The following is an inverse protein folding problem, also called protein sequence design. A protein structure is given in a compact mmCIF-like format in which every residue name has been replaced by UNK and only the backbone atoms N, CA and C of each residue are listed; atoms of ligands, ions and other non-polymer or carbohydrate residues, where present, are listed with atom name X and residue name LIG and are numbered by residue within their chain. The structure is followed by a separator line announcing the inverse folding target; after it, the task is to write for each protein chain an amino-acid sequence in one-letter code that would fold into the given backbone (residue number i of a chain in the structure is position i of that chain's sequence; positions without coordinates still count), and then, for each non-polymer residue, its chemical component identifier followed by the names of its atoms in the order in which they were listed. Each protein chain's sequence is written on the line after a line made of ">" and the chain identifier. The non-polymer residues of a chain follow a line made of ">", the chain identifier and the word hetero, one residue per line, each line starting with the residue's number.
data_IF_795927203710
#
_entry.id   IF_795927203710
#
_cell.length_a   1.000
_cell.length_b   1.000
_cell.length_c   1.000
_cell.angle_alpha   90.00
_cell.angle_beta   90.00
_cell.angle_gamma   90.00
#
_symmetry.space_group_name_H-M   'P 1'
#
loop_
_entity.id
_entity.type
_entity.pdbx_description
1 polymer ?
#
# COMPACT_ATOMS: atom_id res chain seq x y z
N UNK A 1 -55.18 -11.63 -32.94
CA UNK A 1 -56.16 -10.27 -32.20
C UNK A 1 -55.41 -9.09 -31.74
N UNK A 2 -55.97 -8.07 -31.67
CA UNK A 2 -55.23 -7.04 -30.86
C UNK A 2 -55.69 -6.66 -29.41
N UNK A 3 -54.69 -5.84 -28.78
CA UNK A 3 -55.09 -5.13 -27.77
C UNK A 3 -54.17 -4.64 -27.14
N UNK A 4 -54.07 -3.53 -27.32
CA UNK A 4 -53.01 -1.92 -27.20
C UNK A 4 -53.44 -1.46 -25.67
N UNK A 5 -53.02 -1.05 -25.14
CA UNK A 5 -53.11 -0.20 -23.88
C UNK A 5 -52.64 0.43 -23.76
N UNK A 6 -52.70 2.43 -24.29
CA UNK A 6 -51.73 3.42 -24.05
C UNK A 6 -52.30 3.66 -22.27
N UNK A 7 -51.13 4.52 -21.89
CA UNK A 7 -51.59 5.32 -20.48
C UNK A 7 -51.01 6.60 -20.64
N UNK A 8 -51.58 7.43 -20.65
CA UNK A 8 -51.39 8.86 -20.86
C UNK A 8 -50.03 9.96 -19.87
N UNK A 9 -49.57 10.41 -20.61
CA UNK A 9 -48.72 11.81 -20.11
C UNK A 9 -49.39 12.65 -19.51
N UNK A 10 -49.28 13.07 -18.24
CA UNK A 10 -49.56 14.53 -17.88
C UNK A 10 -48.38 15.25 -17.27
N UNK A 11 -48.80 16.26 -18.05
CA UNK A 11 -47.66 17.65 -18.19
C UNK A 11 -47.73 18.43 -16.45
N UNK A 12 -47.57 18.59 -16.01
CA UNK A 12 -47.63 19.67 -14.85
C UNK A 12 -46.70 20.92 -14.69
N UNK A 13 -47.39 22.10 -15.44
CA UNK A 13 -46.56 23.09 -15.37
C UNK A 13 -46.85 24.43 -14.03
N UNK A 14 -46.22 24.88 -13.72
CA UNK A 14 -46.10 26.29 -12.92
C UNK A 14 -45.70 26.15 -11.66
N UNK A 15 -45.25 27.51 -10.65
CA UNK A 15 -45.15 29.00 -11.06
C UNK A 15 -43.61 29.20 -10.97
N UNK A 16 -43.12 30.30 -11.35
CA UNK A 16 -42.36 31.32 -10.62
C UNK A 16 -42.73 32.18 -9.72
N UNK A 17 -41.78 32.16 -8.50
CA UNK A 17 -42.03 33.38 -8.11
C UNK A 17 -40.58 34.26 -7.72
N UNK A 18 -39.87 35.03 -8.63
CA UNK A 18 -39.08 36.09 -8.18
C UNK A 18 -39.47 37.10 -7.12
N UNK A 19 -38.63 37.22 -5.63
CA UNK A 19 -38.34 38.49 -4.88
C UNK A 19 -36.99 38.93 -4.70
N UNK A 20 -36.94 40.27 -5.72
CA UNK A 20 -36.42 41.29 -5.58
C UNK A 20 -36.15 41.92 -4.19
N UNK A 21 -35.17 42.29 -3.63
CA UNK A 21 -35.22 43.40 -2.63
C UNK A 21 -33.81 44.05 -2.69
N UNK A 22 -33.14 44.96 -3.47
CA UNK A 22 -32.72 46.37 -3.07
C UNK A 22 -31.88 46.74 -2.17
N UNK A 23 -30.96 46.90 -2.40
CA UNK A 23 -29.65 47.85 -2.01
C UNK A 23 -29.94 49.14 -0.86
N UNK A 24 -28.65 49.43 -0.06
CA UNK A 24 -29.14 50.42 0.78
C UNK A 24 -27.15 50.64 1.00
N UNK A 25 -26.46 51.53 0.85
CA UNK A 25 -25.37 52.00 0.55
C UNK A 25 -25.70 53.45 1.88
N UNK A 26 -24.16 52.84 2.59
CA UNK A 26 -24.79 54.35 3.71
C UNK A 26 -23.15 55.17 3.57
N UNK A 27 -22.60 55.69 3.35
CA UNK A 27 -20.90 56.55 3.42
C UNK A 27 -21.67 57.28 4.51
N UNK A 28 -20.36 57.97 5.41
CA UNK A 28 -20.52 58.81 6.52
C UNK A 28 -19.36 58.28 7.43
N UNK A 29 -18.09 59.58 7.12
CA UNK A 29 -17.11 60.71 7.08
C UNK A 29 -16.47 60.61 8.21
N UNK A 30 -15.24 61.59 7.67
CA UNK A 30 -13.99 61.26 8.43
C UNK A 30 -14.05 62.33 9.68
N UNK A 31 -13.95 62.29 10.92
CA UNK A 31 -13.24 63.39 11.77
C UNK A 31 -11.51 63.06 12.10
N UNK A 32 -10.19 63.98 11.68
CA UNK A 32 -9.54 63.83 12.58
C UNK A 32 -9.28 64.52 13.53
N UNK A 33 -8.52 64.01 14.97
CA UNK A 33 -7.62 65.07 15.39
C UNK A 33 -6.83 63.92 16.77
N UNK A 34 -6.00 64.41 16.70
CA UNK A 34 -4.89 64.93 17.99
C UNK A 34 -3.60 63.53 17.87
N UNK A 35 -2.75 63.96 18.13
CA UNK A 35 -1.45 62.91 18.29
C UNK A 35 -1.02 62.72 19.82
N UNK A 36 -0.50 61.82 20.09
CA UNK A 36 0.50 61.92 20.98
C UNK A 36 0.90 60.32 21.38
N UNK A 37 2.65 60.39 21.63
CA UNK A 37 3.54 59.67 22.18
C UNK A 37 3.51 57.84 21.20
N UNK A 38 4.69 57.56 21.16
CA UNK A 38 5.44 56.80 20.53
C UNK A 38 5.54 55.54 21.77
N UNK A 39 5.40 54.61 21.33
CA UNK A 39 5.71 53.30 21.33
C UNK A 39 6.12 52.34 20.63
N UNK A 40 7.14 51.97 19.76
CA UNK A 40 7.33 51.25 18.68
C UNK A 40 7.32 49.59 18.95
N UNK A 41 6.28 48.84 19.17
CA UNK A 41 6.10 47.08 19.41
C UNK A 41 6.13 47.07 18.10
N UNK A 42 7.59 46.74 17.33
CA UNK A 42 7.98 45.62 16.14
C UNK A 42 7.27 44.49 16.09
N UNK A 43 5.81 44.62 15.70
CA UNK A 43 5.05 43.49 14.88
C UNK A 43 5.99 42.79 14.31
N UNK A 44 6.62 41.54 14.57
CA UNK A 44 7.69 39.90 13.83
C UNK A 44 6.39 40.42 12.45
N UNK A 45 6.96 40.90 11.51
CA UNK A 45 6.56 40.71 9.86
C UNK A 45 6.25 38.86 10.07
N UNK A 46 5.26 39.02 9.71
CA UNK A 46 5.51 37.24 8.96
C UNK A 46 5.67 37.14 7.88
N UNK A 47 6.75 36.29 7.78
CA UNK A 47 7.78 36.33 6.53
C UNK A 47 6.96 35.28 6.22
N UNK A 48 6.10 35.87 4.88
CA UNK A 48 5.89 34.45 4.30
C UNK A 48 7.06 33.84 3.61
N UNK A 49 7.66 32.90 3.97
CA UNK A 49 8.85 32.15 3.75
C UNK A 49 8.11 30.60 2.76
N UNK A 50 8.20 30.91 1.81
CA UNK A 50 8.66 29.38 0.54
C UNK A 50 9.15 28.39 1.53
N UNK A 51 7.66 27.60 2.33
CA UNK A 51 8.26 26.36 2.93
C UNK A 51 9.38 25.72 2.65
N UNK A 52 10.56 25.47 3.34
CA UNK A 52 11.46 24.93 2.61
C UNK A 52 11.33 23.72 2.81
N UNK A 53 10.32 22.90 3.23
CA UNK A 53 10.26 21.63 3.31
C UNK A 53 10.34 20.97 1.62
N UNK A 54 10.96 19.55 1.61
CA UNK A 54 10.98 18.48 0.65
C UNK A 54 9.88 18.03 0.61
N UNK A 55 9.16 17.90 -0.53
CA UNK A 55 7.81 17.52 -1.35
C UNK A 55 8.05 16.11 -1.67
N UNK A 56 7.40 15.09 -0.97
CA UNK A 56 7.61 13.74 -1.58
C UNK A 56 5.98 13.36 -1.73
N UNK A 57 6.35 12.78 -2.92
CA UNK A 57 4.89 12.04 -3.13
C UNK A 57 4.08 10.86 -3.04
N UNK A 58 2.92 10.88 -2.57
CA UNK A 58 2.25 9.20 -2.26
C UNK A 58 1.30 9.11 -2.86
N UNK A 59 1.14 7.83 -3.47
CA UNK A 59 0.37 7.56 -4.12
C UNK A 59 -0.15 6.13 -3.88
N UNK A 60 -1.15 6.64 -3.01
CA UNK A 60 -1.89 5.05 -2.39
C UNK A 60 -3.03 5.04 -2.87
N UNK A 61 -4.42 4.20 -3.22
CA UNK A 61 -5.58 3.96 -3.05
C UNK A 61 -5.99 4.22 -1.74
N UNK A 62 -7.03 5.09 -2.14
CA UNK A 62 -7.83 5.50 -0.46
C UNK A 62 -8.99 5.48 -1.11
N UNK A 63 -9.63 4.96 -1.84
CA UNK A 63 -11.31 4.77 -2.63
C UNK A 63 -10.51 3.45 -2.84
N UNK A 64 -12.77 2.69 -3.10
CA UNK A 64 -12.00 1.68 -3.65
C UNK A 64 -11.77 -0.08 -2.64
N UNK A 65 -12.18 -1.10 -3.59
CA UNK A 65 -11.97 -2.37 -2.77
C UNK A 65 -10.91 -2.67 -2.27
N UNK A 66 -9.78 -1.81 -2.76
CA UNK A 66 -8.51 -1.77 -2.12
C UNK A 66 -8.14 -1.05 -1.32
N UNK A 67 -9.37 0.15 -1.04
CA UNK A 67 -8.46 1.62 -0.15
C UNK A 67 -8.00 1.01 1.15
N UNK A 68 -8.70 -0.20 2.02
CA UNK A 68 -8.05 -0.25 2.90
C UNK A 68 -6.18 -0.50 3.29
N UNK A 69 -5.69 -1.24 2.18
CA UNK A 69 -4.34 -1.70 2.04
C UNK A 69 -3.60 -0.21 1.75
N UNK A 70 -3.93 0.41 0.92
CA UNK A 70 -3.41 1.63 0.67
C UNK A 70 -3.92 2.77 1.61
N UNK A 71 -4.94 2.53 2.33
CA UNK A 71 -4.33 3.25 3.75
C UNK A 71 -3.50 3.07 4.69
N UNK A 72 -3.21 1.66 5.10
CA UNK A 72 -2.85 1.16 6.28
C UNK A 72 -0.91 1.41 5.77
N UNK A 73 -0.80 2.02 3.98
CA UNK A 73 0.69 2.20 3.34
C UNK A 73 0.49 3.67 4.06
N UNK A 74 -0.53 4.77 3.58
CA UNK A 74 -0.65 6.10 4.29
C UNK A 74 -0.39 6.19 5.38
N UNK A 75 -0.58 5.22 6.76
CA UNK A 75 -0.63 5.39 7.92
C UNK A 75 0.92 4.97 7.90
N UNK A 76 1.41 4.06 7.75
CA UNK A 76 3.26 3.63 7.27
C UNK A 76 4.12 5.30 7.42
N UNK A 77 3.99 6.25 5.92
CA UNK A 77 4.12 6.97 5.95
C UNK A 77 4.29 8.44 6.64
N UNK A 78 3.00 8.03 6.79
CA UNK A 78 2.95 9.60 8.28
C UNK A 78 3.40 9.11 9.15
N UNK A 79 3.33 8.20 10.27
CA UNK A 79 4.45 7.76 11.07
C UNK A 79 6.11 7.85 10.87
N UNK A 80 6.65 7.47 9.55
CA UNK A 80 7.91 7.94 9.14
C UNK A 80 8.07 9.59 8.72
N UNK A 81 6.91 10.20 8.06
CA UNK A 81 7.26 11.43 8.73
C UNK A 81 7.16 12.34 9.65
N UNK A 82 6.36 11.86 10.74
CA UNK A 82 6.33 12.56 11.80
C UNK A 82 8.04 12.33 12.78
N UNK A 83 8.52 10.79 12.42
CA UNK A 83 9.12 10.26 13.03
C UNK A 83 10.66 11.36 12.42
N UNK A 84 11.11 11.45 11.24
CA UNK A 84 11.97 11.52 10.88
C UNK A 84 11.72 13.97 11.24
N UNK A 85 10.78 14.15 10.90
CA UNK A 85 10.68 15.39 10.82
C UNK A 85 11.36 15.88 12.45
N UNK A 86 10.56 15.26 13.58
CA UNK A 86 11.25 15.31 15.24
C UNK A 86 12.93 15.04 15.15
N UNK A 87 13.43 15.11 14.49
CA UNK A 87 15.06 14.13 14.55
C UNK A 87 15.76 15.39 13.25
N UNK A 88 15.06 16.27 13.09
CA UNK A 88 15.42 17.41 12.25
C UNK A 88 15.38 17.61 10.39
N UNK A 89 14.30 16.34 10.21
CA UNK A 89 14.59 15.63 8.67
C UNK A 89 15.78 15.66 7.87
N UNK A 90 15.73 16.74 6.75
CA UNK A 90 16.78 16.26 6.05
C UNK A 90 17.64 18.22 6.34
N UNK A 91 18.57 17.96 7.43
CA UNK A 91 19.66 18.71 7.67
C UNK A 91 19.11 20.14 8.44
N UNK A 92 17.46 19.80 9.05
CA UNK A 92 16.88 21.05 9.29
C UNK A 92 15.79 21.89 8.54
N UNK A 93 15.89 20.88 7.02
CA UNK A 93 14.11 20.96 6.52
C UNK A 93 13.66 19.79 6.61
N UNK A 94 12.53 20.26 6.74
CA UNK A 94 10.99 19.24 6.69
C UNK A 94 10.74 18.76 5.90
N UNK A 95 10.35 17.38 5.73
CA UNK A 95 9.95 16.28 4.54
C UNK A 95 8.37 17.02 4.47
N UNK A 96 7.52 17.37 3.73
CA UNK A 96 6.22 17.39 3.48
C UNK A 96 5.91 15.93 2.42
N UNK A 97 5.03 15.30 2.86
CA UNK A 97 4.22 14.68 1.83
C UNK A 97 3.03 15.19 1.27
N UNK A 98 2.92 14.62 -0.07
CA UNK A 98 1.88 15.31 -1.39
C UNK A 98 1.16 13.98 -1.03
N UNK A 99 -0.28 13.81 -0.92
CA UNK A 99 -1.28 12.62 -1.12
C UNK A 99 -2.12 13.18 -2.42
N UNK A 100 -1.87 11.89 -3.69
CA UNK A 100 -2.89 11.64 -4.29
C UNK A 100 -3.70 9.95 -4.31
N UNK A 101 -5.02 10.38 -4.99
CA UNK A 101 -5.28 8.86 -4.75
C UNK A 101 -5.34 8.44 -5.73
N UNK A 102 -5.07 7.35 -5.98
CA UNK A 102 -5.08 6.14 -7.16
C UNK A 102 -5.89 5.50 -7.46
N UNK A 103 -7.13 5.36 -6.71
CA UNK A 103 -8.54 4.84 -6.82
C UNK A 103 -8.66 3.23 -6.77
N UNK A 104 -7.38 2.86 -6.87
CA UNK A 104 -7.47 1.41 -7.18
C UNK A 104 -7.61 0.92 -8.59
N UNK A 105 -7.11 2.25 -9.31
CA UNK A 105 -7.23 1.67 -10.76
C UNK A 105 -5.65 2.17 -12.10
N UNK A 106 -5.52 1.74 -12.51
CA UNK A 106 -4.45 2.09 -13.26
C UNK A 106 -4.99 3.28 -13.81
N UNK A 107 -5.67 3.91 -14.05
CA UNK A 107 -6.34 5.50 -14.87
C UNK A 107 -6.06 6.36 -13.30
N UNK A 108 -6.19 5.81 -12.19
CA UNK A 108 -6.13 7.05 -11.38
C UNK A 108 -4.97 7.05 -10.66
N UNK A 109 -3.88 5.77 -11.04
CA UNK A 109 -2.26 5.68 -10.52
C UNK A 109 -2.07 6.51 -11.85
N UNK A 110 -1.96 6.51 -13.03
CA UNK A 110 -1.66 7.63 -14.19
C UNK A 110 -1.94 9.01 -13.84
N UNK A 111 -2.93 9.16 -13.19
CA UNK A 111 -3.78 10.30 -13.17
C UNK A 111 -3.05 11.42 -11.73
N UNK A 112 -2.81 10.22 -10.45
CA UNK A 112 -1.85 10.94 -9.87
C UNK A 112 -0.32 10.93 -9.92
N UNK A 113 0.26 10.32 -10.19
CA UNK A 113 1.55 10.09 -11.42
C UNK A 113 2.03 11.42 -11.69
N UNK A 114 0.65 11.94 -12.85
CA UNK A 114 1.11 13.19 -13.44
C UNK A 114 0.83 14.13 -12.94
N UNK A 115 -0.02 14.24 -11.87
CA UNK A 115 -0.05 15.39 -10.46
C UNK A 115 1.19 15.88 -10.12
N UNK A 116 1.23 14.71 -9.36
CA UNK A 116 2.67 14.40 -8.30
C UNK A 116 4.03 15.55 -9.35
N UNK A 117 4.16 14.75 -10.21
CA UNK A 117 5.30 15.04 -11.60
C UNK A 117 5.03 16.57 -11.64
N UNK A 118 3.63 17.09 -12.78
CA UNK A 118 3.96 17.88 -13.33
C UNK A 118 3.72 19.14 -12.31
N UNK A 119 2.20 18.78 -11.44
CA UNK A 119 1.82 19.98 -10.91
C UNK A 119 2.70 20.12 -9.52
N UNK A 120 2.45 19.57 -8.65
CA UNK A 120 3.36 18.98 -7.38
C UNK A 120 5.04 19.13 -7.28
N UNK A 121 5.59 18.57 -8.54
CA UNK A 121 7.10 19.11 -8.43
C UNK A 121 7.82 17.88 -7.49
N UNK A 122 7.27 16.80 -6.95
CA UNK A 122 7.53 16.24 -5.99
C UNK A 122 9.10 15.89 -6.21
N UNK A 123 9.74 15.13 -5.57
CA UNK A 123 11.52 15.06 -5.81
C UNK A 123 11.48 13.28 -5.48
N UNK A 124 10.09 12.16 -5.59
CA UNK A 124 10.41 11.42 -5.38
C UNK A 124 8.59 10.93 -5.27
N UNK A 125 8.30 9.90 -5.22
CA UNK A 125 6.76 9.16 -5.08
C UNK A 125 7.08 8.01 -4.60
N UNK A 126 5.97 7.42 -3.22
CA UNK A 126 6.07 6.33 -2.48
C UNK A 126 4.89 5.87 -3.48
N UNK A 127 4.57 4.51 -3.78
CA UNK A 127 3.41 3.85 -4.28
C UNK A 127 3.91 3.33 -5.60
N UNK A 128 2.68 2.89 -6.27
CA UNK A 128 1.84 2.97 -5.70
C UNK A 128 1.27 1.79 -5.42
N UNK A 129 -0.21 1.42 -4.38
CA UNK A 129 -0.74 0.07 -4.22
C UNK A 129 -0.49 -0.62 -5.16
N UNK A 130 -1.15 -1.24 -5.88
CA UNK A 130 -1.08 -2.32 -7.01
C UNK A 130 0.06 -2.63 -7.49
N UNK A 131 0.50 -3.74 -8.26
CA UNK A 131 1.18 -3.98 -9.41
C UNK A 131 0.82 -3.73 -10.34
N UNK A 132 -0.58 -4.05 -10.84
CA UNK A 132 -0.88 -3.66 -12.11
C UNK A 132 -1.14 -2.29 -11.84
N UNK A 133 -1.33 -1.25 -11.08
CA UNK A 133 -0.57 0.12 -11.09
C UNK A 133 0.62 0.64 -11.47
N UNK A 134 1.43 -0.35 -10.78
CA UNK A 134 3.07 0.05 -11.48
C UNK A 134 3.20 0.22 -12.67
N UNK A 135 2.93 -0.79 -13.59
CA UNK A 135 3.01 -1.42 -14.82
C UNK A 135 2.65 -0.32 -15.67
N UNK A 136 1.33 0.62 -15.11
CA UNK A 136 0.59 1.46 -16.23
C UNK A 136 1.39 2.67 -15.76
N UNK A 137 1.60 3.11 -14.25
CA UNK A 137 2.10 4.83 -13.68
C UNK A 137 3.75 4.84 -13.82
N UNK A 138 4.80 3.37 -13.24
CA UNK A 138 5.89 4.00 -12.97
C UNK A 138 6.34 4.01 -14.67
N UNK A 139 6.18 3.82 -15.63
CA UNK A 139 7.20 4.33 -17.08
C UNK A 139 6.74 6.10 -16.97
N UNK A 140 5.17 6.41 -16.27
CA UNK A 140 5.82 8.10 -16.67
C UNK A 140 6.67 8.99 -15.81
N UNK A 141 6.55 7.94 -14.56
CA UNK A 141 7.60 8.56 -13.57
C UNK A 141 9.12 8.47 -14.17
N UNK A 142 9.40 7.03 -14.70
CA UNK A 142 10.77 6.86 -15.74
C UNK A 142 10.84 7.72 -17.23
N UNK A 143 10.31 7.82 -17.50
CA UNK A 143 10.44 9.10 -18.71
C UNK A 143 10.69 10.83 -18.05
N UNK A 144 9.74 11.18 -16.80
CA UNK A 144 10.20 12.38 -16.00
C UNK A 144 11.42 12.12 -15.14
N UNK A 145 12.35 10.78 -15.26
CA UNK A 145 13.22 11.00 -14.12
C UNK A 145 13.03 11.29 -13.12
N UNK A 146 11.85 10.15 -12.09
CA UNK A 146 11.36 10.80 -10.70
C UNK A 146 11.68 9.41 -10.32
N UNK A 147 12.46 9.55 -9.25
CA UNK A 147 12.67 8.15 -8.37
C UNK A 147 11.05 7.55 -8.12
N UNK A 148 10.78 6.56 -7.59
CA UNK A 148 9.98 5.69 -7.37
C UNK A 148 10.29 4.95 -6.49
N UNK A 149 9.51 4.25 -5.22
CA UNK A 149 10.40 3.29 -4.52
C UNK A 149 8.76 2.93 -3.93
N UNK A 150 8.22 1.69 -4.73
CA UNK A 150 6.75 1.01 -4.48
C UNK A 150 7.38 -0.11 -3.07
N UNK A 151 5.97 0.34 -2.50
CA UNK A 151 5.86 -0.32 -0.11
C UNK A 151 5.31 -1.36 -0.84
N UNK A 152 4.89 -2.19 -2.08
CA UNK A 152 3.41 -3.12 -1.94
C UNK A 152 3.77 -3.96 -3.28
N UNK A 153 4.67 -3.44 -4.16
CA UNK A 153 4.69 -4.21 -5.63
C UNK A 153 5.42 -5.25 -5.36
N UNK A 154 4.85 -6.53 -5.59
CA UNK A 154 5.61 -7.71 -4.95
C UNK A 154 5.70 -8.28 -6.80
N UNK A 155 5.24 -8.46 -7.67
CA UNK A 155 4.62 -9.18 -9.00
C UNK A 155 6.14 -8.66 -9.73
N UNK A 156 6.66 -10.21 -10.66
CA UNK A 156 7.98 -9.89 -11.13
C UNK A 156 7.62 -9.07 -12.15
N UNK A 157 8.91 -8.40 -12.72
CA UNK A 157 9.10 -7.72 -13.78
C UNK A 157 8.67 -5.73 -13.04
N UNK A 158 8.80 -5.80 -11.72
CA UNK A 158 8.65 -3.68 -11.47
C UNK A 158 9.88 -3.53 -11.77
N UNK A 159 10.55 -3.46 -10.85
CA UNK A 159 11.98 -3.04 -11.03
C UNK A 159 12.67 -2.73 -12.57
N UNK A 160 12.09 -3.75 -13.31
CA UNK A 160 12.78 -3.86 -14.73
C UNK A 160 11.72 -2.63 -15.29
N UNK A 161 11.05 -1.70 -14.74
CA UNK A 161 9.80 -1.07 -15.88
C UNK A 161 11.39 0.13 -15.99
N UNK A 162 11.99 0.35 -15.05
CA UNK A 162 13.34 1.39 -15.66
C UNK A 162 13.79 1.65 -14.51
N UNK A 163 15.40 2.51 -14.55
CA UNK A 163 16.15 3.46 -13.80
C UNK A 163 15.84 3.65 -12.75
N UNK A 164 14.66 4.24 -12.30
CA UNK A 164 14.21 5.29 -11.48
C UNK A 164 12.72 4.49 -10.81
N UNK A 165 12.90 3.06 -10.85
CA UNK A 165 11.52 2.11 -10.31
C UNK A 165 12.62 1.33 -9.09
N UNK A 166 12.51 1.39 -7.96
CA UNK A 166 12.97 0.79 -7.23
C UNK A 166 11.49 -0.13 -6.15
N UNK A 167 11.94 -0.71 -5.37
CA UNK A 167 10.77 -1.17 -4.53
C UNK A 167 11.75 -2.06 -3.34
N UNK A 168 10.66 -1.66 -2.18
CA UNK A 168 11.64 -1.80 -0.32
C UNK A 168 10.37 -3.33 0.07
N UNK A 169 9.11 -3.76 -1.35
CA UNK A 169 8.72 -5.03 -0.83
C UNK A 169 8.96 -6.01 -1.86
N UNK A 170 9.91 -7.46 -0.83
CA UNK A 170 10.15 -8.60 -1.69
C UNK A 170 9.51 -9.07 -2.63
N UNK A 171 9.92 -9.44 -3.73
CA UNK A 171 9.38 -9.99 -4.99
C UNK A 171 8.46 -11.05 -4.29
N UNK A 172 7.51 -11.82 -4.62
CA UNK A 172 6.67 -13.18 -4.50
C UNK A 172 7.17 -14.13 -4.83
N UNK A 173 8.36 -13.92 -5.80
CA UNK A 173 9.26 -15.14 -5.94
C UNK A 173 10.37 -15.63 -4.80
N UNK A 174 10.61 -14.91 -3.78
CA UNK A 174 11.27 -14.77 -2.76
C UNK A 174 10.17 -14.96 -1.77
N UNK A 175 9.04 -15.00 -1.72
CA UNK A 175 8.39 -14.73 0.03
C UNK A 175 7.63 -15.83 -0.21
N UNK A 176 6.82 -16.15 -1.57
CA UNK A 176 5.78 -17.04 -1.77
C UNK A 176 5.68 -18.64 -1.03
N UNK A 177 7.03 -18.97 -1.19
CA UNK A 177 7.82 -20.78 -1.05
C UNK A 177 7.94 -21.00 0.48
N UNK A 178 8.11 -19.94 1.07
CA UNK A 178 8.44 -20.08 2.24
C UNK A 178 6.93 -20.47 3.37
N UNK A 179 5.70 -19.75 2.60
CA UNK A 179 4.36 -20.77 3.10
C UNK A 179 4.11 -22.00 2.64
N UNK A 180 4.79 -22.20 1.59
CA UNK A 180 4.41 -23.68 0.87
C UNK A 180 5.12 -24.41 2.10
N UNK A 181 6.46 -24.53 2.22
CA UNK A 181 7.49 -25.14 2.95
C UNK A 181 7.02 -25.20 4.40
N UNK A 182 6.51 -24.07 5.03
CA UNK A 182 5.67 -24.07 6.25
C UNK A 182 4.68 -25.36 6.20
N UNK A 183 3.74 -25.11 5.53
CA UNK A 183 2.41 -25.81 5.87
C UNK A 183 2.71 -27.79 5.67
N UNK A 184 4.11 -27.83 4.94
CA UNK A 184 4.79 -29.01 4.46
C UNK A 184 5.39 -29.45 6.01
N UNK A 185 5.77 -28.55 6.88
CA UNK A 185 6.71 -28.77 7.90
C UNK A 185 4.97 -29.16 9.08
N UNK A 186 4.05 -28.49 8.92
CA UNK A 186 3.00 -28.67 9.92
C UNK A 186 2.79 -29.86 10.07
N UNK A 187 2.42 -30.42 8.55
CA UNK A 187 1.79 -31.32 7.66
C UNK A 187 2.42 -32.27 6.89
N UNK A 188 3.22 -33.29 6.46
CA UNK A 188 4.70 -34.27 5.73
C UNK A 188 3.54 -34.46 4.75
N UNK A 189 1.97 -34.97 5.14
CA UNK A 189 1.05 -35.88 4.02
C UNK A 189 0.79 -35.27 3.30
N UNK A 190 0.77 -33.94 3.03
CA UNK A 190 0.11 -32.95 2.31
C UNK A 190 0.68 -33.20 0.91
N UNK A 191 -0.20 -34.10 -0.23
CA UNK A 191 0.25 -34.33 -1.51
C UNK A 191 -0.45 -33.66 -2.30
N UNK A 192 -2.15 -33.44 -2.64
CA UNK A 192 -2.81 -33.13 -3.55
C UNK A 192 -2.86 -31.45 -2.84
N UNK A 193 -2.60 -30.83 -4.08
CA UNK A 193 -2.62 -28.91 -3.82
C UNK A 193 -3.89 -28.23 -4.94
N UNK A 194 -4.33 -27.66 -4.60
CA UNK A 194 -5.61 -26.86 -5.05
C UNK A 194 -5.08 -25.57 -5.32
N UNK A 195 -5.14 -24.76 -6.39
CA UNK A 195 -4.84 -23.82 -5.81
C UNK A 195 -5.83 -22.52 -6.93
N UNK A 196 -5.72 -21.52 -5.90
CA UNK A 196 -7.02 -20.43 -6.34
C UNK A 196 -6.42 -18.96 -6.69
N UNK A 197 -6.86 -18.43 -7.84
CA UNK A 197 -6.07 -16.78 -8.24
C UNK A 197 -7.50 -15.90 -8.93
N UNK A 198 -6.98 -14.62 -8.13
CA UNK A 198 -7.63 -13.59 -9.19
C UNK A 198 -7.15 -13.36 -10.34
N UNK A 199 -7.49 -13.79 -11.52
CA UNK A 199 -6.86 -14.08 -13.03
C UNK A 199 -6.99 -12.32 -13.76
N UNK A 200 -8.01 -11.49 -12.86
CA UNK A 200 -7.88 -10.30 -13.50
C UNK A 200 -6.98 -9.29 -12.78
N UNK A 201 -5.06 -9.39 -11.68
CA UNK A 201 -5.03 -8.42 -11.44
C UNK A 201 -3.06 -9.18 -11.80
N UNK A 202 -2.48 -8.26 -11.86
CA UNK A 202 -1.01 -8.64 -12.53
C UNK A 202 -0.18 -9.19 -11.23
N UNK A 203 -0.21 -8.49 -10.28
CA UNK A 203 0.07 -9.31 -9.15
C UNK A 203 -0.55 -10.93 -8.37
N UNK A 204 -1.78 -10.86 -8.35
CA UNK A 204 -1.82 -12.38 -8.62
C UNK A 204 -1.82 -13.56 -9.30
N UNK A 205 -1.36 -12.89 -10.85
CA UNK A 205 -0.97 -13.65 -11.83
C UNK A 205 -0.01 -13.73 -11.25
N UNK A 206 0.74 -13.47 -10.94
CA UNK A 206 2.77 -13.47 -10.58
C UNK A 206 2.78 -14.29 -9.57
N UNK A 207 1.56 -14.19 -8.86
CA UNK A 207 1.99 -15.14 -7.34
C UNK A 207 1.82 -16.01 -8.14
N UNK A 208 0.55 -16.59 -8.04
CA UNK A 208 0.02 -17.80 -8.71
C UNK A 208 1.50 -18.74 -9.14
N UNK A 209 1.42 -18.14 -9.89
CA UNK A 209 2.76 -18.72 -11.19
C UNK A 209 3.92 -19.18 -10.54
N UNK A 210 4.67 -18.72 -9.21
CA UNK A 210 5.17 -19.01 -8.48
C UNK A 210 4.96 -20.28 -7.23
N UNK A 211 3.32 -19.62 -6.82
CA UNK A 211 2.93 -20.86 -5.91
C UNK A 211 2.65 -22.81 -7.04
N UNK A 212 2.26 -22.23 -8.60
CA UNK A 212 2.34 -23.57 -8.97
C UNK A 212 3.76 -23.83 -9.49
N UNK A 213 4.35 -23.28 -9.15
CA UNK A 213 6.24 -23.85 -9.83
C UNK A 213 6.76 -24.28 -8.42
N UNK A 214 6.40 -24.23 -7.29
CA UNK A 214 6.67 -23.96 -5.94
C UNK A 214 5.99 -25.41 -5.65
N UNK A 215 5.08 -25.94 -5.86
CA UNK A 215 4.25 -27.15 -5.89
C UNK A 215 4.82 -28.33 -6.84
N UNK A 216 5.22 -27.55 -7.71
CA UNK A 216 6.09 -28.69 -8.80
C UNK A 216 7.34 -29.18 -8.37
N UNK A 217 7.93 -27.87 -8.11
CA UNK A 217 9.63 -28.26 -7.35
C UNK A 217 9.39 -28.70 -6.23
N UNK A 218 8.26 -29.30 -5.62
CA UNK A 218 8.28 -29.93 -4.53
C UNK A 218 7.82 -31.51 -4.69
N UNK A 219 7.33 -31.94 -5.38
CA UNK A 219 6.92 -32.97 -5.99
C UNK A 219 5.48 -33.54 -5.47
N UNK A 220 4.42 -32.03 -5.61
CA UNK A 220 3.27 -32.13 -5.10
C UNK A 220 2.29 -32.04 -6.23
N UNK A 221 0.90 -32.65 -6.28
CA UNK A 221 0.32 -32.78 -7.52
C UNK A 221 -0.46 -31.53 -7.38
N UNK A 222 -0.62 -30.69 -8.45
CA UNK A 222 -1.61 -29.79 -8.23
C UNK A 222 -2.74 -30.52 -8.91
N UNK A 223 -3.87 -30.72 -8.16
CA UNK A 223 -5.25 -31.02 -8.66
C UNK A 223 -5.77 -30.37 -9.43
N UNK A 224 -5.71 -29.19 -9.12
CA UNK A 224 -6.70 -28.33 -10.01
C UNK A 224 -5.91 -26.60 -9.60
N UNK A 225 -6.44 -25.75 -11.05
CA UNK A 225 -6.39 -23.77 -10.74
C UNK A 225 -7.70 -23.80 -11.17
N UNK A 226 -8.02 -22.86 -9.85
CA UNK A 226 -9.47 -22.33 -10.17
C UNK A 226 -9.42 -20.88 -10.37
N UNK A 227 -9.81 -20.22 -11.16
CA UNK A 227 -9.64 -18.43 -11.96
C UNK A 227 -11.12 -18.18 -11.06
N UNK A 228 -10.67 -16.89 -10.73
CA UNK A 228 -11.96 -16.36 -9.80
C UNK A 228 -11.48 -14.33 -10.67
N UNK A 229 -12.05 -13.18 -10.15
CA UNK A 229 -11.88 -12.22 -10.09
C UNK A 229 -11.76 -11.36 -8.81
N UNK A 230 -11.05 -10.40 -8.91
CA UNK A 230 -11.01 -9.49 -7.56
C UNK A 230 -12.26 -8.72 -7.21
N UNK A 231 -13.36 -8.75 -7.44
CA UNK A 231 -14.71 -8.02 -7.71
C UNK A 231 -15.80 -9.69 -7.66
N UNK A 232 -15.38 -10.61 -7.49
CA UNK A 232 -16.23 -11.79 -7.21
C UNK A 232 -17.00 -11.89 -5.60
N UNK A 233 -17.91 -12.20 -5.45
CA UNK A 233 -18.31 -12.17 -3.95
C UNK A 233 -18.72 -13.41 -3.63
N UNK A 234 -19.16 -14.49 -4.58
CA UNK A 234 -19.86 -16.02 -4.87
C UNK A 234 -18.84 -16.76 -5.30
N UNK A 235 -18.13 -17.72 -4.67
CA UNK A 235 -17.25 -18.58 -5.13
C UNK A 235 -17.36 -20.41 -5.29
N UNK A 236 -18.96 -20.88 -4.82
CA UNK A 236 -19.19 -21.68 -4.66
C UNK A 236 -19.14 -22.78 -5.23
N UNK A 237 -19.10 -22.29 -6.83
CA UNK A 237 -19.54 -23.24 -7.80
C UNK A 237 -17.38 -23.96 -7.94
N UNK A 238 -16.70 -22.90 -7.85
CA UNK A 238 -15.08 -23.20 -8.01
C UNK A 238 -14.47 -23.71 -6.58
N UNK A 239 -14.81 -23.59 -5.36
CA UNK A 239 -15.02 -24.49 -4.06
C UNK A 239 -15.39 -25.33 -4.24
N UNK A 240 -16.59 -25.81 -4.58
CA UNK A 240 -16.84 -27.07 -4.43
C UNK A 240 -16.40 -28.01 -5.69
N UNK A 241 -16.30 -27.98 -6.86
CA UNK A 241 -15.06 -28.44 -7.59
C UNK A 241 -13.80 -28.93 -7.26
N UNK A 242 -12.80 -28.01 -6.31
CA UNK A 242 -12.02 -28.12 -5.88
C UNK A 242 -11.49 -28.72 -4.69
N UNK A 243 -13.31 -29.02 -3.90
CA UNK A 243 -12.99 -29.83 -2.44
C UNK A 243 -13.47 -31.12 -3.22
N UNK A 244 -14.07 -31.82 -4.10
CA UNK A 244 -14.51 -32.97 -4.71
C UNK A 244 -13.17 -33.48 -5.41
N UNK A 245 -12.30 -32.85 -5.65
CA UNK A 245 -11.05 -33.17 -5.92
C UNK A 245 -9.97 -33.41 -4.42
N UNK A 246 -10.55 -33.32 -3.34
CA UNK A 246 -10.14 -33.75 -2.22
C UNK A 246 -8.13 -32.99 -2.05
N UNK A 247 -8.52 -32.23 -1.85
CA UNK A 247 -6.71 -31.45 -1.73
C UNK A 247 -6.89 -31.13 -0.16
N UNK A 248 -5.30 -31.73 -0.14
CA UNK A 248 -4.69 -31.43 1.25
C UNK A 248 -4.39 -30.20 1.63
N UNK A 249 -3.81 -29.40 0.94
CA UNK A 249 -3.93 -28.05 0.80
C UNK A 249 -4.41 -27.11 -0.20
N UNK A 250 -4.81 -26.34 0.24
CA UNK A 250 -5.48 -25.08 -0.65
C UNK A 250 -4.69 -23.70 -0.74
N UNK A 251 -3.81 -23.58 -1.68
CA UNK A 251 -3.57 -21.95 -1.97
C UNK A 251 -4.18 -20.84 -2.78
N UNK A 252 -4.33 -19.73 -2.16
CA UNK A 252 -4.94 -18.41 -2.66
C UNK A 252 -4.46 -17.47 -2.94
N UNK A 253 -4.10 -17.39 -4.06
CA UNK A 253 -3.50 -15.61 -4.43
C UNK A 253 -4.92 -14.64 -4.62
N UNK A 254 -5.20 -14.11 -4.18
CA UNK A 254 -6.39 -12.83 -4.12
C UNK A 254 -5.74 -11.70 -2.78
N UNK A 255 -6.71 -10.73 -2.88
CA UNK A 255 -6.29 -9.71 -1.73
C UNK A 255 -7.46 -10.12 -0.62
N UNK A 256 -7.52 -9.40 0.64
CA UNK A 256 -8.44 -9.62 1.72
C UNK A 256 -9.53 -9.74 1.76
N UNK A 257 -10.26 -8.96 0.68
CA UNK A 257 -12.03 -8.80 1.00
C UNK A 257 -11.93 -10.36 -0.43
N UNK A 258 -11.68 -10.21 -1.39
CA UNK A 258 -12.26 -11.43 -2.10
C UNK A 258 -11.48 -12.89 -1.74
N UNK A 259 -10.83 -12.72 -1.57
CA UNK A 259 -9.38 -14.09 -0.81
C UNK A 259 -10.09 -14.58 0.42
N UNK A 260 -10.48 -13.44 1.27
CA UNK A 260 -11.07 -14.13 2.69
C UNK A 260 -12.59 -14.19 2.48
N UNK A 261 -13.14 -13.91 1.35
CA UNK A 261 -14.93 -14.45 1.03
C UNK A 261 -14.32 -15.95 0.54
N UNK A 262 -13.28 -16.27 -0.32
CA UNK A 262 -12.72 -17.71 -0.81
C UNK A 262 -12.84 -18.48 0.88
N UNK A 263 -11.83 -17.93 1.67
CA UNK A 263 -11.68 -18.77 2.63
C UNK A 263 -12.95 -18.91 3.44
N UNK A 264 -14.05 -18.14 3.49
CA UNK A 264 -14.98 -18.53 4.12
C UNK A 264 -15.73 -19.33 3.35
N UNK A 265 -16.45 -19.49 2.59
CA UNK A 265 -17.45 -20.06 1.71
C UNK A 265 -16.52 -21.64 1.51
N UNK A 266 -15.01 -21.94 1.59
CA UNK A 266 -14.43 -22.93 1.50
C UNK A 266 -14.35 -23.93 2.92
N UNK A 267 -14.83 -22.98 3.86
CA UNK A 267 -14.90 -23.64 5.38
C UNK A 267 -16.45 -23.97 5.40
N UNK A 268 -17.06 -23.40 4.87
CA UNK A 268 -18.66 -23.33 5.42
C UNK A 268 -19.00 -24.69 4.32
N UNK A 269 -18.43 -24.72 3.40
CA UNK A 269 -18.81 -25.83 2.50
C UNK A 269 -17.57 -27.63 2.88
N UNK A 270 -17.10 -27.16 4.54
CA UNK A 270 -16.52 -28.24 4.88
C UNK A 270 -15.23 -28.62 4.98
N UNK A 271 -14.57 -27.82 3.90
CA UNK A 271 -13.00 -27.57 3.78
C UNK A 271 -12.37 -27.38 5.12
N UNK A 272 -11.92 -28.82 5.38
CA UNK A 272 -11.25 -28.75 6.65
C UNK A 272 -9.05 -28.79 7.07
N UNK A 273 -8.65 -28.66 5.60
CA UNK A 273 -7.47 -29.05 5.11
C UNK A 273 -6.90 -27.55 5.43
N UNK A 274 -5.30 -27.64 5.18
CA UNK A 274 -4.84 -26.07 5.35
C UNK A 274 -4.92 -25.31 4.27
N UNK A 275 -4.83 -23.77 4.42
CA UNK A 275 -5.50 -22.97 3.47
C UNK A 275 -3.82 -22.30 3.60
N UNK A 276 -3.57 -21.23 2.68
CA UNK A 276 -2.33 -20.75 2.57
C UNK A 276 -2.83 -19.63 1.63
N UNK A 277 -3.18 -18.11 2.13
CA UNK A 277 -3.24 -17.39 1.44
C UNK A 277 -1.67 -16.41 1.16
N UNK A 278 -2.49 -15.57 0.13
CA UNK A 278 -1.12 -15.03 -0.38
C UNK A 278 -0.33 -13.85 0.31
N UNK A 279 -0.11 -12.69 -0.54
CA UNK A 279 0.71 -11.73 0.28
C UNK A 279 -0.37 -10.91 0.11
N UNK A 280 -1.61 -10.98 -0.72
CA UNK A 280 -2.28 -10.00 -0.60
C UNK A 280 -3.32 -9.87 0.95
N UNK A 281 -3.51 -10.77 1.21
CA UNK A 281 -3.76 -11.32 2.81
C UNK A 281 -3.05 -10.83 3.98
N UNK A 282 -2.13 -9.85 3.59
CA UNK A 282 -0.84 -9.02 4.80
C UNK A 282 -1.54 -8.27 4.84
N UNK A 283 -2.57 -7.73 5.40
CA UNK A 283 -3.16 -6.64 5.88
C UNK A 283 -4.48 -7.08 7.10
N UNK A 284 -4.34 -6.58 8.42
CA UNK A 284 -4.98 -6.60 9.15
C UNK A 284 -6.95 -6.53 8.56
N UNK A 285 -7.46 -6.35 7.45
CA UNK A 285 -8.53 -6.36 7.18
C UNK A 285 -9.25 -7.93 6.65
N UNK A 286 -8.34 -8.57 6.64
CA UNK A 286 -8.30 -9.98 6.42
C UNK A 286 -9.26 -10.77 8.15
N UNK A 287 -9.26 -10.46 8.83
CA UNK A 287 -9.49 -10.56 10.30
C UNK A 287 -11.26 -10.34 10.02
N UNK A 288 -11.56 -9.17 9.33
CA UNK A 288 -13.19 -8.66 9.67
C UNK A 288 -13.51 -9.05 8.48
N UNK A 289 -12.54 -9.95 7.33
CA UNK A 289 -13.71 -10.36 6.02
C UNK A 289 -13.72 -12.14 6.84
N UNK A 290 -13.01 -12.53 6.51
CA UNK A 290 -13.39 -14.18 6.69
C UNK A 290 -13.70 -14.83 8.46
N UNK A 291 -13.40 -13.79 9.50
CA UNK A 291 -14.19 -13.16 10.78
C UNK A 291 -13.20 -15.28 11.35
N UNK A 292 -13.95 -16.11 12.03
CA UNK A 292 -13.39 -17.07 12.95
C UNK A 292 -12.79 -18.17 11.93
N UNK A 293 -13.60 -18.06 10.54
CA UNK A 293 -12.94 -19.03 9.43
C UNK A 293 -11.89 -18.76 9.35
N UNK A 294 -11.05 -17.54 9.29
CA UNK A 294 -9.86 -17.59 8.90
C UNK A 294 -8.49 -18.33 10.02
N UNK A 295 -8.97 -18.97 11.41
CA UNK A 295 -8.05 -19.17 12.07
C UNK A 295 -7.41 -20.75 11.50
N UNK A 296 -5.89 -20.26 11.28
CA UNK A 296 -4.72 -21.22 11.26
C UNK A 296 -4.76 -20.74 9.57
N UNK A 297 -4.88 -19.90 9.05
CA UNK A 297 -4.91 -19.71 7.58
C UNK A 297 -2.89 -19.46 7.85
N UNK A 298 -1.91 -19.76 6.73
CA UNK A 298 -1.18 -19.88 6.66
C UNK A 298 -0.61 -18.55 6.00
N UNK A 299 0.28 -17.68 6.01
CA UNK A 299 0.85 -16.48 5.33
C UNK A 299 1.97 -16.23 5.61
N UNK A 300 3.25 -16.14 4.37
CA UNK A 300 4.36 -15.86 4.12
C UNK A 300 4.46 -14.17 4.52
N UNK A 301 5.45 -13.36 5.41
CA UNK A 301 5.37 -12.39 5.60
C UNK A 301 6.93 -11.80 5.40
N UNK A 302 7.23 -10.41 5.02
CA UNK A 302 8.37 -9.69 4.74
C UNK A 302 8.89 -8.94 5.89
N UNK A 303 7.97 -9.15 7.07
CA UNK A 303 7.89 -8.32 8.13
C UNK A 303 7.60 -9.06 9.34
N UNK A 304 8.23 -8.54 10.68
CA UNK A 304 8.16 -8.59 12.21
C UNK A 304 7.72 -7.74 12.64
N UNK A 305 7.33 -7.49 13.57
CA UNK A 305 6.99 -6.30 14.64
C UNK A 305 7.82 -6.62 15.66
N UNK A 306 8.18 -7.86 16.02
CA UNK A 306 9.16 -8.62 16.75
C UNK A 306 10.52 -8.23 16.34
N UNK A 307 10.56 -7.85 14.94
CA UNK A 307 12.60 -7.66 14.62
C UNK A 307 12.79 -7.21 15.53
N UNK A 308 14.22 -7.31 15.99
CA UNK A 308 15.28 -6.64 17.21
C UNK A 308 15.83 -5.36 16.40
N UNK A 309 15.43 -4.10 15.82
CA UNK A 309 15.81 -3.36 15.79
C UNK A 309 15.88 -2.28 16.46
N UNK A 310 16.36 -0.88 16.38
CA UNK A 310 16.05 0.38 17.26
C UNK A 310 14.78 0.80 16.65
N UNK A 311 15.18 0.67 14.96
CA UNK A 311 14.04 1.50 14.19
C UNK A 311 12.68 0.67 14.03
N UNK A 312 12.71 -0.45 14.11
CA UNK A 312 11.58 -1.49 14.17
C UNK A 312 10.55 -1.47 15.90
N UNK A 313 11.18 -1.00 16.76
CA UNK A 313 10.90 -0.89 18.04
C UNK A 313 10.50 0.62 18.05
N UNK A 314 11.02 1.57 17.64
CA UNK A 314 10.57 2.96 17.58
C UNK A 314 9.17 3.20 16.38
N UNK A 315 9.40 2.45 15.56
CA UNK A 315 7.83 2.10 14.74
C UNK A 315 6.97 1.26 15.19
N UNK A 316 7.60 0.15 15.96
CA UNK A 316 6.02 -0.37 16.36
C UNK A 316 5.77 0.61 17.82
N UNK A 317 6.25 1.35 18.88
CA UNK A 317 5.85 2.09 19.52
C UNK A 317 4.49 2.62 18.91
N UNK A 318 5.33 3.92 18.01
CA UNK A 318 4.71 5.01 17.64
C UNK A 318 3.40 4.49 16.76
N UNK A 319 3.23 3.52 16.02
CA UNK A 319 2.01 2.95 15.47
C UNK A 319 1.01 2.33 16.61
N UNK A 320 1.47 1.52 17.32
CA UNK A 320 0.69 1.12 18.34
C UNK A 320 -0.30 2.14 19.11
N UNK A 321 0.83 3.29 19.34
CA UNK A 321 0.57 4.37 20.49
C UNK A 321 -0.97 5.17 20.08
N UNK A 322 -0.87 5.13 18.39
CA UNK A 322 -1.73 5.80 17.50
C UNK A 322 -2.94 4.62 16.77
N UNK A 323 -2.64 3.43 17.05
CA UNK A 323 -3.53 2.75 16.08
C UNK A 323 -4.18 1.62 17.04
N UNK A 324 -3.63 1.37 18.37
CA UNK A 324 -4.06 0.36 18.84
C UNK A 324 -3.97 -1.17 18.90
N UNK A 325 -3.34 -1.58 17.89
CA UNK A 325 -2.83 -2.59 16.66
C UNK A 325 -1.75 -2.83 16.69
N UNK A 326 -1.30 -3.87 16.56
CA UNK A 326 0.22 -3.94 15.57
C UNK A 326 0.25 -3.57 14.13
N UNK A 327 1.34 -3.20 13.75
CA UNK A 327 1.56 -2.55 12.10
C UNK A 327 1.95 -3.71 10.97
N UNK A 328 0.60 -3.82 10.21
CA UNK A 328 0.34 -4.71 9.38
C UNK A 328 2.02 -4.63 8.47
N UNK A 329 2.26 -5.49 7.26
CA UNK A 329 3.26 -5.64 6.79
C UNK A 329 3.58 -4.49 5.96
N UNK A 330 2.47 -3.80 5.14
CA UNK A 330 2.34 -2.83 3.93
C UNK A 330 3.10 -1.29 4.79
N UNK A 331 2.26 -1.33 6.36
CA UNK A 331 2.72 -0.35 6.88
C UNK A 331 4.23 0.14 6.94
N UNK A 332 4.90 -1.12 7.84
CA UNK A 332 6.39 -1.47 7.72
C UNK A 332 7.23 -1.01 6.26
N UNK A 333 6.18 -1.60 5.54
CA UNK A 333 7.31 -1.36 4.15
C UNK A 333 6.83 0.30 3.78
N UNK A 334 5.95 0.46 3.98
CA UNK A 334 5.87 2.36 3.39
C UNK A 334 6.82 3.10 4.43
N UNK A 335 6.74 2.96 5.62
CA UNK A 335 7.31 3.70 6.58
C UNK A 335 8.90 3.43 6.06
N UNK A 336 9.40 2.03 5.47
CA UNK A 336 11.16 1.79 4.95
C UNK A 336 10.98 2.57 3.80
N UNK A 337 10.15 2.69 3.08
CA UNK A 337 10.08 3.64 1.71
C UNK A 337 10.37 5.43 2.01
N UNK A 338 9.98 5.51 3.08
CA UNK A 338 10.39 6.63 3.12
C UNK A 338 11.46 6.90 3.82
N UNK A 339 11.66 6.01 4.84
CA UNK A 339 12.75 6.37 5.38
C UNK A 339 14.36 6.11 4.46
N UNK A 340 14.35 5.38 3.58
CA UNK A 340 15.07 5.02 2.52
C UNK A 340 15.25 6.72 1.43
N UNK A 341 14.14 7.36 1.47
CA UNK A 341 14.36 8.84 0.91
C UNK A 341 15.40 9.79 2.06
N UNK A 342 14.63 9.71 2.79
CA UNK A 342 15.17 10.15 4.13
C UNK A 342 16.72 10.14 4.42
N UNK A 343 17.12 9.18 4.21
CA UNK A 343 18.80 8.65 4.69
C UNK A 343 19.58 9.09 3.37
N UNK A 344 18.90 8.82 1.95
CA UNK A 344 19.66 9.02 0.76
C UNK A 344 19.33 10.67 0.78
N UNK A 345 18.63 11.68 0.80
CA UNK A 345 18.56 12.80 0.81
C UNK A 345 19.91 13.31 1.93
N UNK A 346 19.69 12.83 3.00
CA UNK A 346 20.26 13.16 4.26
C UNK A 346 21.73 13.48 3.80
N UNK A 347 22.10 12.03 3.01
CA UNK A 347 23.15 11.28 2.65
C UNK A 347 23.87 12.51 1.03
N UNK A 348 23.07 12.42 0.36
CA UNK A 348 23.23 13.35 -0.75
C UNK A 348 23.59 14.82 -0.33
N UNK A 349 22.74 15.49 0.61
CA UNK A 349 23.02 16.75 1.30
C UNK A 349 24.11 17.23 1.34
N UNK A 350 25.00 15.85 2.53
CA UNK A 350 26.28 16.29 2.64
C UNK A 350 27.21 16.10 1.77
N UNK A 351 27.17 15.66 0.49
CA UNK A 351 27.82 15.66 -0.55
C UNK A 351 27.78 17.15 -1.80
N UNK A 352 26.52 17.20 -1.75
CA UNK A 352 26.39 18.26 -3.06
C UNK A 352 25.03 19.43 -2.79
N UNK A 353 24.60 19.63 -1.60
CA UNK A 353 24.21 20.55 -0.91
C UNK A 353 22.32 20.36 -1.70
N UNK A 354 21.66 20.12 -1.58
CA UNK A 354 20.49 19.58 -2.39
C UNK A 354 19.85 20.98 -2.56
N UNK A 355 19.68 21.71 -1.88
CA UNK A 355 19.41 23.41 -2.30
C UNK A 355 20.05 24.54 -3.35
N UNK A 356 21.32 23.76 -3.71
CA UNK A 356 22.05 24.21 -5.12
C UNK A 356 22.00 23.12 -6.32
N UNK A 357 20.85 22.44 -6.28
CA UNK A 357 20.39 21.34 -7.42
C UNK A 357 19.42 22.11 -8.31
N UNK A 358 18.96 22.13 -9.19
CA UNK A 358 17.72 22.06 -9.87
C UNK A 358 16.95 20.81 -9.59
N UNK A 359 15.82 20.77 -9.64
CA UNK A 359 14.70 19.61 -9.53
C UNK A 359 15.29 18.70 -10.31
N UNK A 360 15.70 18.38 -11.80
CA UNK A 360 15.94 17.07 -12.71
C UNK A 360 17.21 17.24 -11.95
N UNK A 361 18.19 17.61 -11.29
CA UNK A 361 19.72 16.82 -11.17
C UNK A 361 19.37 16.39 -9.59
N UNK A 362 18.60 17.04 -8.74
CA UNK A 362 18.04 16.84 -7.52
C UNK A 362 17.04 14.98 -7.80
N UNK A 363 16.48 14.83 -7.85
CA UNK A 363 16.30 13.61 -8.71
C UNK A 363 16.89 12.55 -9.20
N UNK A 364 17.76 12.70 -10.06
CA UNK A 364 18.64 12.03 -10.66
C UNK A 364 19.51 11.32 -9.75
N UNK A 365 20.05 12.40 -9.02
CA UNK A 365 21.41 12.38 -7.88
C UNK A 365 20.82 11.60 -6.81
N UNK A 366 19.67 11.66 -6.38
CA UNK A 366 18.88 11.31 -5.38
C UNK A 366 18.43 9.44 -5.93
N UNK A 367 18.14 9.27 -6.82
CA UNK A 367 17.96 7.93 -7.22
C UNK A 367 19.37 7.32 -7.04
N UNK A 368 20.65 7.83 -7.83
CA UNK A 368 21.58 7.11 -7.52
C UNK A 368 22.07 6.62 -6.44
N UNK A 369 21.42 7.58 -5.38
CA UNK A 369 22.29 7.87 -3.92
C UNK A 369 21.45 6.58 -3.09
N UNK A 370 20.06 6.77 -3.52
CA UNK A 370 19.00 5.81 -2.60
C UNK A 370 19.47 4.09 -2.89
N UNK A 371 19.86 3.94 -4.33
CA UNK A 371 20.09 2.37 -5.22
C UNK A 371 21.84 2.25 -4.24
N UNK A 372 22.37 2.93 -3.74
CA UNK A 372 23.72 2.67 -3.26
C UNK A 372 23.61 2.21 -1.73
N UNK A 373 22.13 2.68 -0.99
CA UNK A 373 22.38 2.55 0.16
C UNK A 373 22.55 1.35 0.61
N UNK A 374 22.71 1.27 2.12
CA UNK A 374 22.27 0.19 2.75
C UNK A 374 21.96 0.82 4.45
N UNK A 375 19.95 0.25 3.95
CA UNK A 375 19.26 0.48 5.33
C UNK A 375 19.07 0.26 6.16
N UNK A 376 18.67 0.36 7.58
CA UNK A 376 18.44 -0.33 8.77
C UNK A 376 17.37 -0.14 8.85
N UNK A 377 16.23 -0.82 8.94
CA UNK A 377 14.68 -0.80 8.51
C UNK A 377 14.08 -1.35 9.57
N UNK A 378 12.33 -1.17 9.70
CA UNK A 378 11.55 -1.97 10.22
C UNK A 378 11.88 -3.67 9.85
N UNK A 379 12.10 -3.48 8.55
CA UNK A 379 12.22 -4.59 7.59
C UNK A 379 13.64 -5.40 7.71
N UNK A 380 13.88 -5.06 8.40
CA UNK A 380 15.19 -5.18 8.99
C UNK A 380 16.40 -4.59 7.87
N UNK A 381 18.06 -5.22 7.77
CA UNK A 381 18.66 -4.58 6.68
C UNK A 381 18.47 -4.81 5.65
N UNK A 382 18.19 -3.76 4.96
CA UNK A 382 17.83 -3.81 3.33
C UNK A 382 19.10 -3.18 2.95
N UNK A 383 18.98 -3.23 1.50
CA UNK A 383 19.84 -2.63 0.19
C UNK A 383 19.25 -2.94 -1.32
N UNK A 384 19.60 -2.43 -2.21
CA UNK A 384 19.19 -2.63 -3.61
C UNK A 384 19.70 -3.41 -4.70
N UNK A 385 19.37 -4.14 -5.18
CA UNK A 385 20.06 -4.46 -6.66
C UNK A 385 20.67 -3.26 -7.16
N UNK A 386 21.08 -3.31 -8.40
CA UNK A 386 21.41 -2.13 -9.62
C UNK A 386 20.26 -2.45 -10.46
N UNK A 387 19.39 -3.15 -10.44
CA UNK A 387 17.91 -2.55 -11.03
C UNK A 387 16.79 -2.27 -10.00
N UNK A 388 17.40 -1.72 -8.95
CA UNK A 388 16.30 -1.41 -7.83
C UNK A 388 15.61 -2.61 -6.99
N UNK A 389 15.53 -3.64 -7.42
CA UNK A 389 15.27 -4.83 -6.43
C UNK A 389 15.89 -4.76 -5.10
N UNK A 390 14.83 -4.98 -4.06
CA UNK A 390 15.25 -5.03 -2.37
C UNK A 390 15.88 -6.15 -2.31
N UNK A 391 17.18 -6.09 -1.74
CA UNK A 391 18.17 -7.28 -0.69
C UNK A 391 17.63 -7.52 0.35
N UNK A 392 16.71 -8.64 1.08
CA UNK A 392 16.38 -8.77 2.18
C UNK A 392 16.99 -10.14 2.65
N UNK A 393 16.99 -10.40 4.11
CA UNK A 393 17.36 -11.83 4.18
C UNK A 393 16.40 -11.72 5.40
N UNK A 394 15.44 -11.29 6.12
CA UNK A 394 14.70 -11.65 7.04
C UNK A 394 12.91 -11.90 6.72
N UNK A 395 12.98 -13.29 6.48
CA UNK A 395 11.73 -13.89 5.89
C UNK A 395 10.74 -14.58 6.81
N UNK A 396 9.37 -14.48 7.26
CA UNK A 396 8.71 -14.70 8.44
C UNK A 396 7.57 -15.84 7.52
N UNK A 397 7.19 -16.54 8.12
CA UNK A 397 5.21 -17.33 7.92
C UNK A 397 4.94 -16.90 9.46
N UNK A 398 3.74 -16.51 9.26
CA UNK A 398 2.43 -16.46 10.33
C UNK A 398 1.62 -17.28 10.15
N UNK A 399 0.53 -17.52 11.23
CA UNK A 399 -0.58 -17.78 11.22
C UNK A 399 -1.77 -16.67 11.68
N UNK A 400 -2.81 -16.75 10.78
CA UNK A 400 -3.83 -16.38 11.56
C UNK A 400 -4.14 -16.56 12.54
N UNK A 401 -4.55 -15.72 13.51
CA UNK A 401 -5.10 -16.40 14.86
C UNK A 401 -6.12 -15.92 15.65
N UNK A 402 -7.32 -15.78 15.50
CA UNK A 402 -8.40 -15.13 15.68
C UNK A 402 -8.84 -15.28 17.07
N UNK A 403 -9.45 -14.07 17.82
CA UNK A 403 -9.60 -13.92 19.26
C UNK A 403 -11.25 -14.45 19.34
N UNK A 404 -11.33 -14.67 20.56
CA UNK A 404 -12.52 -15.41 21.05
C UNK A 404 -13.93 -14.37 20.73
N UNK A 405 -13.89 -13.48 20.20
CA UNK A 405 -14.82 -12.60 19.54
C UNK A 405 -15.05 -12.69 17.90
N UNK A 406 -14.57 -13.83 17.38
CA UNK A 406 -14.49 -14.16 16.11
C UNK A 406 -14.23 -13.19 14.98
N UNK A 407 -14.35 -11.94 15.22
CA UNK A 407 -13.81 -10.14 15.12
C UNK A 407 -12.61 -10.45 14.39
N UNK A 408 -11.74 -9.87 15.51
CA UNK A 408 -10.69 -9.13 15.83
C UNK A 408 -9.66 -10.88 15.34
N UNK A 409 -8.65 -10.42 15.30
CA UNK A 409 -7.60 -11.62 14.98
C UNK A 409 -5.86 -10.60 15.61
N UNK A 410 -4.75 -11.13 15.10
CA UNK A 410 -3.36 -11.22 14.81
C UNK A 410 -2.39 -12.60 14.13
N UNK A 411 -1.49 -11.70 13.67
CA UNK A 411 -0.63 -12.62 12.90
C UNK A 411 0.05 -13.22 13.76
N UNK A 412 -0.04 -14.86 13.89
CA UNK A 412 0.95 -15.62 14.87
C UNK A 412 2.26 -16.06 14.20
N UNK A 413 3.46 -15.33 14.66
CA UNK A 413 4.70 -15.75 13.39
C UNK A 413 5.16 -17.55 14.09
N UNK A 414 5.13 -17.94 13.27
CA UNK A 414 5.88 -19.48 13.00
C UNK A 414 7.18 -19.61 13.16
N UNK A 415 8.04 -20.43 14.45
CA UNK A 415 9.19 -20.66 14.53
C UNK A 415 9.57 -21.38 13.15
N UNK A 416 10.41 -20.96 12.16
CA UNK A 416 11.12 -20.95 10.70
C UNK A 416 12.09 -21.19 11.34
N UNK A 417 12.69 -22.24 11.98
CA UNK A 417 14.06 -22.92 12.10
C UNK A 417 14.44 -23.73 10.98
#
# INVERSE_FOLDING_TARGET
>A
MKSAIAVRLSVGIAHQTALLFICSMLLIACSKSGSTGANSAKNPTATTGTSDAIPIGIAFAQTSNVALLGQEGTDGVKIAEKYFNAQGGINGRPIKLIYQDTGGDEVGAINAFQTLINQDKVIGIVGPTLSQQAFSADPIAERNQVPVIAASNTAKGIPEIGDYVARVSSSVAVVAPYSVKAALKQNSQIKRVAVFYAQNDAFNKSETEIFQKTVKDLGLNLVTVQKFQTTDTDFQAQASDAINLKPDLVIISGFAVDGGNLVKQLRELGYKGIIIGGNGFNTSHIFSVCRALCDGVIIAQAYSPVYPSKINTAFRKAYVEQYRREPPQITAQAFTALQVYVEALQSLDKKSKINKLTLPQLRTQLNQELLKGKYQTPLGEIAFTPVGDVIQKEFYVAQLKMEANGVNGKFSFLSVK
#
